data_IF_850761393087
#
_entry.id   IF_850761393087
#
_cell.length_a   1.000
_cell.length_b   1.000
_cell.length_c   1.000
_cell.angle_alpha   90.00
_cell.angle_beta   90.00
_cell.angle_gamma   90.00
#
_symmetry.space_group_name_H-M   'P 1'
#
loop_
_entity.id
_entity.type
_entity.pdbx_description
1 polymer ?
#
# COMPACT_ATOMS: atom_id res chain seq x y z
N UNK A 1 -23.60 17.18 -68.01
CA UNK A 1 -22.18 16.79 -67.86
C UNK A 1 -21.99 16.14 -66.02
N UNK A 2 -22.14 14.60 -66.15
CA UNK A 2 -22.08 13.95 -64.95
C UNK A 2 -20.15 13.84 -64.49
N UNK A 3 -19.68 14.79 -63.64
CA UNK A 3 -18.29 14.81 -62.91
C UNK A 3 -18.59 13.32 -62.00
N UNK A 4 -17.19 12.26 -62.47
CA UNK A 4 -17.27 11.35 -62.65
C UNK A 4 -16.32 11.66 -60.92
N UNK A 5 -16.97 11.51 -60.24
CA UNK A 5 -16.22 11.37 -58.42
C UNK A 5 -14.90 10.61 -58.60
N UNK A 6 -13.42 11.26 -58.38
CA UNK A 6 -12.70 9.48 -58.49
C UNK A 6 -12.72 9.63 -56.89
N UNK A 7 -13.25 8.08 -56.46
CA UNK A 7 -12.67 7.67 -55.39
C UNK A 7 -11.17 7.44 -55.45
N UNK A 8 -9.97 8.08 -54.40
CA UNK A 8 -9.03 7.83 -54.08
C UNK A 8 -9.33 6.79 -53.12
N UNK A 9 -8.65 5.60 -53.30
CA UNK A 9 -8.54 4.16 -52.42
C UNK A 9 -7.76 4.58 -51.86
N UNK A 10 -7.57 3.71 -49.93
CA UNK A 10 -6.26 3.36 -49.40
C UNK A 10 -5.31 2.60 -50.30
N UNK A 11 -3.86 2.40 -50.40
CA UNK A 11 -3.49 1.79 -50.30
C UNK A 11 -3.06 0.77 -49.72
N UNK A 12 -2.38 -0.49 -49.73
CA UNK A 12 -2.49 -1.65 -48.46
C UNK A 12 -1.16 -0.98 -47.34
N UNK A 13 -0.03 -0.37 -48.79
CA UNK A 13 1.61 0.07 -48.29
C UNK A 13 0.92 1.23 -47.55
N UNK A 14 0.49 2.20 -47.48
CA UNK A 14 0.04 2.89 -46.62
C UNK A 14 -0.39 3.17 -45.59
N UNK A 15 -1.44 1.71 -45.03
CA UNK A 15 -1.83 1.23 -44.23
C UNK A 15 -0.78 1.04 -43.33
N UNK A 16 0.58 0.30 -43.94
CA UNK A 16 1.46 -1.04 -43.32
C UNK A 16 2.28 -0.23 -42.97
N UNK A 17 3.02 1.19 -43.58
CA UNK A 17 3.86 2.01 -43.21
C UNK A 17 3.31 2.99 -41.58
N UNK A 18 1.91 2.96 -41.92
CA UNK A 18 1.34 3.95 -40.34
C UNK A 18 1.22 2.58 -39.44
N UNK A 19 0.97 1.84 -39.23
CA UNK A 19 0.67 0.81 -38.13
C UNK A 19 2.63 0.75 -37.72
N UNK A 20 3.39 0.20 -38.50
CA UNK A 20 4.84 0.21 -38.28
C UNK A 20 5.14 1.51 -37.33
N UNK A 21 4.90 2.72 -37.77
CA UNK A 21 5.08 3.75 -37.23
C UNK A 21 4.48 3.50 -35.83
N UNK A 22 3.33 3.53 -36.01
CA UNK A 22 2.52 3.31 -34.19
C UNK A 22 3.05 2.34 -33.19
N UNK A 23 3.27 1.21 -34.18
CA UNK A 23 4.20 0.40 -33.07
C UNK A 23 5.47 0.59 -32.53
N UNK A 24 6.24 1.15 -33.34
CA UNK A 24 7.62 1.92 -33.00
C UNK A 24 7.84 2.75 -31.78
N UNK A 25 6.58 3.86 -32.03
CA UNK A 25 6.41 5.05 -30.69
C UNK A 25 5.31 4.15 -29.36
N UNK A 26 4.62 2.92 -29.86
CA UNK A 26 4.13 2.42 -28.70
C UNK A 26 5.50 1.89 -27.90
N UNK A 27 6.16 1.06 -28.39
CA UNK A 27 7.42 0.18 -27.91
C UNK A 27 8.19 1.30 -27.31
N UNK A 28 7.74 2.57 -27.71
CA UNK A 28 9.15 3.48 -26.61
C UNK A 28 8.41 3.84 -25.21
N UNK A 29 7.10 4.49 -25.95
CA UNK A 29 5.86 4.98 -25.13
C UNK A 29 5.39 3.93 -23.65
N UNK A 30 5.47 2.73 -23.97
CA UNK A 30 4.80 2.13 -23.02
C UNK A 30 5.10 1.74 -22.24
N UNK A 31 6.89 0.62 -21.62
CA UNK A 31 7.62 0.91 -20.53
C UNK A 31 7.77 2.39 -19.51
N UNK A 32 7.43 3.48 -20.42
CA UNK A 32 7.93 4.61 -19.61
C UNK A 32 6.87 5.35 -18.83
N UNK A 33 5.47 4.68 -19.53
CA UNK A 33 4.08 4.71 -19.19
C UNK A 33 4.09 4.21 -17.58
N UNK A 34 4.04 2.60 -17.89
CA UNK A 34 4.42 2.08 -16.60
C UNK A 34 4.64 2.75 -15.81
N UNK A 35 6.20 2.65 -15.67
CA UNK A 35 6.54 3.21 -14.15
C UNK A 35 6.15 4.93 -13.66
N UNK A 36 5.76 5.30 -14.86
CA UNK A 36 5.02 6.42 -14.47
C UNK A 36 3.74 6.44 -13.48
N UNK A 37 3.16 5.32 -14.34
CA UNK A 37 2.02 5.05 -13.28
C UNK A 37 1.82 4.22 -12.25
N UNK A 38 2.77 3.25 -11.64
CA UNK A 38 3.56 3.13 -10.84
C UNK A 38 4.08 4.13 -9.59
N UNK A 39 4.96 4.73 -10.11
CA UNK A 39 4.98 5.89 -9.11
C UNK A 39 3.99 6.82 -8.72
N UNK A 40 2.77 7.02 -9.68
CA UNK A 40 1.76 7.98 -8.99
C UNK A 40 0.97 6.82 -8.01
N UNK A 41 0.77 5.48 -8.19
CA UNK A 41 0.14 4.65 -7.44
C UNK A 41 0.50 4.34 -5.93
N UNK A 42 2.14 4.50 -6.20
CA UNK A 42 3.29 4.56 -4.45
C UNK A 42 3.02 5.77 -4.00
N UNK A 43 2.67 7.32 -4.98
CA UNK A 43 2.55 8.57 -3.85
C UNK A 43 1.18 8.75 -3.21
N UNK A 44 0.20 7.96 -4.35
CA UNK A 44 -1.65 7.57 -3.69
C UNK A 44 -0.95 7.13 -2.06
N UNK A 45 -0.87 6.36 -2.37
CA UNK A 45 -0.38 4.79 -1.04
C UNK A 45 0.22 5.62 0.04
N UNK A 46 0.85 6.55 -0.18
CA UNK A 46 2.21 7.54 1.06
C UNK A 46 1.19 8.49 1.09
N UNK A 47 0.03 9.35 0.46
CA UNK A 47 -1.03 9.94 0.76
C UNK A 47 -1.88 9.57 1.93
N UNK A 48 -2.48 7.97 1.37
CA UNK A 48 -3.64 7.61 2.34
C UNK A 48 -3.06 7.09 3.34
N UNK A 49 -1.47 6.93 3.44
CA UNK A 49 -0.68 5.90 4.43
C UNK A 49 -1.17 7.06 6.14
N UNK A 50 -0.81 8.30 5.14
CA UNK A 50 -0.21 9.81 5.95
C UNK A 50 -1.70 9.99 6.90
N UNK A 51 -3.18 10.12 5.86
CA UNK A 51 -3.99 10.07 6.20
C UNK A 51 -4.82 9.68 7.03
N UNK A 52 -4.74 7.90 7.22
CA UNK A 52 -4.57 6.92 8.18
C UNK A 52 -3.85 7.04 9.70
N UNK A 53 -2.74 7.51 8.99
CA UNK A 53 -1.80 8.20 10.56
C UNK A 53 -2.11 8.92 11.70
N UNK A 54 -3.07 10.26 10.50
CA UNK A 54 -3.35 11.20 11.57
C UNK A 54 -4.75 10.82 12.14
N UNK A 55 -5.32 10.10 11.57
CA UNK A 55 -6.75 9.46 12.22
C UNK A 55 -6.17 8.47 13.48
N UNK A 56 -5.49 7.75 13.43
CA UNK A 56 -4.70 6.98 14.59
C UNK A 56 -3.87 7.79 15.32
N UNK A 57 -3.29 9.25 15.74
CA UNK A 57 -3.12 10.44 16.02
C UNK A 57 -4.27 10.53 17.08
N UNK A 58 -4.55 10.74 16.08
CA UNK A 58 -6.20 11.65 16.85
C UNK A 58 -6.74 10.91 18.07
N UNK A 59 -7.26 9.16 17.49
CA UNK A 59 -7.44 8.38 18.16
C UNK A 59 -6.45 8.02 19.50
N UNK A 60 -5.40 8.26 19.35
CA UNK A 60 -4.08 8.06 20.48
C UNK A 60 -4.59 9.69 21.48
N UNK A 61 -4.68 10.27 21.09
CA UNK A 61 -4.55 11.72 21.58
C UNK A 61 -6.42 11.51 22.57
N UNK A 62 -6.53 10.93 22.07
CA UNK A 62 -8.62 10.81 23.31
C UNK A 62 -8.43 9.75 23.79
N UNK A 63 -7.96 8.66 23.72
CA UNK A 63 -7.45 7.01 24.39
C UNK A 63 -6.15 6.96 25.12
N UNK A 64 -5.71 7.51 24.77
CA UNK A 64 -3.77 7.36 24.93
C UNK A 64 -3.41 5.97 24.83
N UNK A 65 -3.86 5.49 23.82
CA UNK A 65 -3.08 4.23 23.03
C UNK A 65 -3.62 3.78 21.44
N UNK A 66 -3.10 3.29 21.00
CA UNK A 66 -3.33 3.01 19.70
C UNK A 66 -4.70 1.69 19.63
N UNK A 67 -5.61 1.78 18.00
CA UNK A 67 -6.71 0.95 18.58
C UNK A 67 -6.23 -0.72 18.18
N UNK A 68 -6.90 -1.58 19.01
CA UNK A 68 -7.05 -3.13 18.62
C UNK A 68 -7.29 -3.48 17.34
N UNK A 69 -5.93 -4.39 16.53
CA UNK A 69 -6.29 -4.86 15.50
C UNK A 69 -7.70 -6.36 15.96
N UNK A 70 -8.88 -5.77 15.91
CA UNK A 70 -9.91 -6.55 16.18
C UNK A 70 -10.50 -6.80 14.44
N UNK A 71 -10.31 -8.13 14.66
CA UNK A 71 -11.15 -9.20 13.44
C UNK A 71 -12.55 -9.68 14.07
N UNK A 72 -13.50 -8.59 13.11
CA UNK A 72 -14.93 -8.72 13.25
C UNK A 72 -15.46 -9.37 12.40
N UNK A 73 -15.68 -10.78 12.40
CA UNK A 73 -16.69 -12.08 11.89
C UNK A 73 -17.93 -11.47 11.24
N UNK A 74 -18.39 -10.42 11.85
CA UNK A 74 -19.48 -10.00 10.99
C UNK A 74 -19.32 -8.83 9.87
N UNK A 75 -18.44 -8.28 9.72
CA UNK A 75 -18.12 -7.08 9.19
C UNK A 75 -17.34 -8.02 7.63
N UNK A 76 -17.89 -7.76 6.67
CA UNK A 76 -17.04 -8.10 5.43
C UNK A 76 -15.12 -8.23 5.43
N UNK A 77 -15.08 -9.39 4.80
CA UNK A 77 -13.52 -9.31 4.82
C UNK A 77 -12.55 -8.25 4.69
N UNK A 78 -13.28 -7.29 3.28
CA UNK A 78 -12.86 -6.24 2.39
C UNK A 78 -12.50 -5.07 3.76
N UNK A 79 -12.94 -5.34 5.25
CA UNK A 79 -12.69 -4.16 6.07
C UNK A 79 -11.56 -4.88 6.58
N UNK A 80 -10.37 -3.56 6.70
CA UNK A 80 -9.06 -3.49 7.32
C UNK A 80 -9.27 -3.60 8.62
N UNK A 81 -8.83 -4.96 9.08
CA UNK A 81 -9.08 -5.49 10.63
C UNK A 81 -8.01 -4.82 11.55
N UNK A 82 -8.72 -3.89 12.24
CA UNK A 82 -8.41 -2.98 13.22
C UNK A 82 -8.27 -1.21 12.91
N UNK A 83 -8.96 -1.00 12.27
CA UNK A 83 -9.23 0.42 11.83
C UNK A 83 -10.39 0.67 11.70
N UNK A 84 -11.75 0.08 12.12
CA UNK A 84 -13.04 -0.06 12.74
C UNK A 84 -13.31 0.59 13.79
N UNK A 85 -12.16 0.73 14.74
CA UNK A 85 -12.30 1.78 15.96
C UNK A 85 -12.57 3.14 15.66
N UNK A 86 -11.57 3.33 14.58
CA UNK A 86 -11.64 4.91 13.76
C UNK A 86 -12.67 5.40 12.83
N UNK A 87 -14.00 4.50 12.84
CA UNK A 87 -14.92 4.81 12.72
C UNK A 87 -16.36 4.94 13.15
N UNK A 88 -15.95 4.13 14.09
CA UNK A 88 -17.31 4.11 15.05
C UNK A 88 -16.71 3.62 16.44
N UNK A 89 -17.21 4.09 17.36
CA UNK A 89 -18.54 5.31 17.55
C UNK A 89 -18.19 6.52 17.53
N UNK A 90 -17.02 7.11 17.34
CA UNK A 90 -16.28 8.42 17.00
C UNK A 90 -16.15 7.83 15.47
N UNK A 91 -16.04 8.99 14.64
CA UNK A 91 -15.63 8.96 13.33
C UNK A 91 -14.22 10.12 13.03
N UNK A 92 -12.80 9.04 13.03
CA UNK A 92 -11.65 9.65 12.92
C UNK A 92 -11.15 9.70 11.20
N UNK A 93 -11.77 8.81 10.53
CA UNK A 93 -11.81 8.62 9.34
C UNK A 93 -12.84 8.02 8.63
N UNK A 94 -12.55 8.15 7.32
CA UNK A 94 -13.73 7.41 6.40
C UNK A 94 -13.23 6.39 5.34
N UNK A 95 -14.02 5.05 5.79
CA UNK A 95 -13.22 3.76 5.47
C UNK A 95 -13.98 3.52 3.59
N UNK A 96 -14.27 4.64 3.41
CA UNK A 96 -14.87 4.22 2.18
C UNK A 96 -13.91 4.83 1.24
N UNK A 97 -13.00 5.99 2.03
CA UNK A 97 -11.83 5.98 0.47
C UNK A 97 -10.48 5.77 0.43
N UNK A 98 -10.51 4.49 1.03
CA UNK A 98 -9.45 4.53 1.12
C UNK A 98 -9.30 2.65 0.10
N UNK A 99 -8.95 2.49 -1.03
CA UNK A 99 -9.21 1.86 -2.43
C UNK A 99 -7.30 1.76 -2.33
N UNK A 100 -6.39 0.60 -1.75
CA UNK A 100 -5.53 0.42 -2.07
C UNK A 100 -4.93 0.36 -3.44
N UNK A 101 -4.28 0.78 -4.17
CA UNK A 101 -4.02 0.58 -5.87
C UNK A 101 -3.08 -0.52 -6.16
N UNK A 102 -2.96 -1.23 -5.14
CA UNK A 102 -1.66 -2.87 -5.26
C UNK A 102 -2.56 -3.80 -4.88
N UNK A 103 -3.56 -3.96 -4.98
CA UNK A 103 -4.42 -4.80 -4.43
C UNK A 103 -4.13 -6.57 -5.20
N UNK A 104 -4.09 -7.64 -4.76
CA UNK A 104 -3.68 -8.83 -4.35
C UNK A 104 -5.28 -9.65 -4.72
N UNK A 105 -5.93 -9.13 -4.85
CA UNK A 105 -7.84 -9.92 -5.08
C UNK A 105 -8.59 -9.61 -3.66
N UNK A 106 -9.31 -10.13 -3.76
CA UNK A 106 -10.82 -10.33 -2.94
C UNK A 106 -10.73 -9.42 -1.48
N UNK A 107 -9.72 -10.28 -1.13
CA UNK A 107 -9.26 -9.92 0.67
C UNK A 107 -8.70 -8.44 1.28
N UNK A 108 -8.02 -7.71 0.47
CA UNK A 108 -6.84 -7.30 0.87
C UNK A 108 -7.18 -5.46 -0.26
N UNK A 109 -8.40 -5.24 0.02
CA UNK A 109 -8.60 -3.83 -1.04
C UNK A 109 -8.60 -2.48 0.29
N UNK A 110 -8.01 -2.30 1.26
CA UNK A 110 -7.68 -1.51 2.10
C UNK A 110 -6.28 -1.85 2.68
N UNK A 111 -5.55 -0.89 2.97
CA UNK A 111 -4.45 -1.02 4.19
C UNK A 111 -4.27 -1.95 5.20
N UNK A 112 -3.20 -2.51 5.62
CA UNK A 112 -2.99 -3.29 6.51
C UNK A 112 -2.45 -2.43 7.91
N UNK A 113 -3.15 -2.85 9.11
CA UNK A 113 -2.49 -2.07 10.29
C UNK A 113 -2.11 -3.17 11.45
N UNK A 114 -0.89 -2.72 12.15
CA UNK A 114 -0.52 -3.16 12.88
C UNK A 114 -0.31 -2.49 14.48
N UNK A 115 -1.11 -2.59 15.25
CA UNK A 115 -0.64 -2.17 16.86
C UNK A 115 0.59 -3.20 17.02
N UNK A 116 1.41 -1.98 17.69
CA UNK A 116 2.98 -2.92 18.19
C UNK A 116 2.56 -2.12 19.58
N UNK A 117 3.53 -3.27 20.62
CA UNK A 117 3.15 -3.24 22.07
C UNK A 117 4.83 -2.26 22.56
N UNK A 118 4.92 -2.04 23.53
CA UNK A 118 6.12 -0.98 24.15
C UNK A 118 7.34 -2.15 24.25
N UNK A 119 7.08 -3.65 24.59
CA UNK A 119 8.13 -4.77 24.23
C UNK A 119 8.27 -5.00 22.91
N UNK A 120 7.47 -4.26 21.65
CA UNK A 120 8.30 -4.58 20.20
C UNK A 120 7.52 -5.50 19.39
N UNK A 121 6.80 -6.89 20.16
CA UNK A 121 5.55 -7.69 19.59
C UNK A 121 4.77 -6.93 18.94
N UNK A 122 4.46 -7.53 17.63
CA UNK A 122 2.85 -7.17 17.04
C UNK A 122 2.14 -7.57 17.62
N UNK A 123 0.89 -7.24 18.12
CA UNK A 123 -0.33 -7.70 19.01
C UNK A 123 -1.25 -8.68 18.32
N UNK A 124 -1.21 -9.71 18.58
CA UNK A 124 -1.99 -10.71 17.48
C UNK A 124 -3.37 -10.46 17.54
N UNK A 125 -4.09 -11.04 16.70
CA UNK A 125 -5.86 -11.12 16.52
C UNK A 125 -6.26 -12.09 17.65
N UNK A 126 -6.38 -11.55 18.98
CA UNK A 126 -7.53 -12.61 19.88
C UNK A 126 -6.79 -12.59 21.24
N UNK A 127 -5.47 -11.92 21.48
CA UNK A 127 -4.64 -11.99 22.37
C UNK A 127 -5.39 -10.62 23.77
N UNK A 128 -5.89 -11.46 24.73
CA UNK A 128 -6.09 -10.83 25.98
C UNK A 128 -5.81 -9.83 26.38
N UNK A 129 -4.85 -9.00 25.68
CA UNK A 129 -3.69 -7.92 26.09
C UNK A 129 -4.72 -6.57 26.28
N UNK A 130 -4.13 -6.32 27.33
CA UNK A 130 -4.88 -4.77 27.41
C UNK A 130 -4.85 -3.61 26.52
N UNK A 131 -6.00 -3.27 26.14
CA UNK A 131 -6.41 -2.27 25.08
C UNK A 131 -5.03 -0.95 24.89
N UNK A 132 -4.95 -0.53 26.45
CA UNK A 132 -3.99 0.47 26.57
C UNK A 132 -2.42 0.39 26.23
N UNK A 133 -2.02 -0.98 25.84
CA UNK A 133 -0.61 -1.24 25.67
C UNK A 133 0.00 -1.01 24.33
N UNK A 134 -0.65 -0.26 23.69
CA UNK A 134 -0.12 0.01 21.98
C UNK A 134 0.36 1.44 22.13
N UNK A 135 1.68 1.57 22.15
CA UNK A 135 2.35 3.30 21.60
C UNK A 135 2.86 3.41 20.50
N UNK A 136 2.62 1.90 19.56
CA UNK A 136 3.63 2.73 18.26
C UNK A 136 2.65 1.61 17.17
N UNK A 137 2.42 1.66 16.21
CA UNK A 137 1.98 0.97 15.00
C UNK A 137 2.85 0.96 13.83
N UNK A 138 2.25 0.37 12.80
CA UNK A 138 2.84 -0.28 11.40
C UNK A 138 1.54 -0.39 10.84
N UNK A 139 1.66 0.82 9.42
CA UNK A 139 0.86 0.34 8.15
C UNK A 139 1.75 -0.48 7.10
N UNK A 140 1.01 -0.99 6.24
CA UNK A 140 0.96 -1.32 5.08
C UNK A 140 0.38 -1.59 4.07
N UNK A 141 0.87 -0.96 2.47
CA UNK A 141 0.23 -1.36 1.08
C UNK A 141 1.47 -2.57 0.80
N UNK A 142 0.53 -2.92 -0.54
CA UNK A 142 1.17 -3.77 -1.37
C UNK A 142 2.35 -3.11 -2.14
N UNK A 143 3.33 -3.40 -2.58
CA UNK A 143 4.20 -3.23 -3.53
C UNK A 143 3.42 -3.56 -4.99
N UNK A 144 4.33 -2.96 -6.18
CA UNK A 144 4.33 -2.76 -7.16
C UNK A 144 3.83 -4.16 -7.63
N UNK A 145 4.56 -5.53 -7.49
CA UNK A 145 4.31 -6.79 -7.75
C UNK A 145 3.12 -7.36 -6.82
N UNK A 146 2.41 -6.31 -6.47
CA UNK A 146 0.87 -6.93 -5.52
C UNK A 146 1.03 -7.81 -4.19
N UNK A 147 1.87 -8.37 -4.21
CA UNK A 147 2.64 -9.48 -3.38
C UNK A 147 2.99 -8.97 -2.15
N UNK A 148 2.47 -9.39 -0.87
CA UNK A 148 2.70 -9.26 0.38
C UNK A 148 3.69 -10.06 0.67
N UNK A 149 5.21 -9.88 0.79
CA UNK A 149 6.23 -10.19 1.07
C UNK A 149 5.87 -10.07 2.55
N UNK A 150 5.90 -11.15 3.34
CA UNK A 150 5.25 -11.26 5.02
C UNK A 150 6.05 -10.35 6.12
N UNK A 151 6.54 -9.10 6.09
CA UNK A 151 6.93 -8.54 7.54
C UNK A 151 6.47 -8.87 8.56
N UNK A 152 5.24 -9.12 8.44
CA UNK A 152 4.29 -9.72 9.73
C UNK A 152 4.58 -11.33 10.12
N UNK A 153 5.03 -12.32 9.13
CA UNK A 153 5.83 -13.50 9.55
C UNK A 153 6.78 -13.63 10.18
N UNK A 154 7.48 -12.65 9.61
CA UNK A 154 9.17 -12.85 10.24
C UNK A 154 9.01 -12.29 11.63
N UNK A 155 8.25 -11.35 12.19
CA UNK A 155 7.85 -10.77 13.09
C UNK A 155 7.32 -11.79 14.45
N UNK A 156 6.39 -12.78 13.45
CA UNK A 156 5.80 -13.72 14.27
C UNK A 156 6.70 -15.08 14.57
N UNK A 157 8.30 -14.81 14.16
CA UNK A 157 9.11 -15.92 13.64
C UNK A 157 8.80 -17.33 12.92
N UNK A 158 8.03 -16.64 12.13
CA UNK A 158 7.48 -17.94 11.35
C UNK A 158 7.97 -18.14 9.69
N UNK A 159 9.07 -16.67 9.31
CA UNK A 159 10.10 -16.90 8.15
C UNK A 159 11.09 -16.05 8.50
N UNK A 160 12.14 -16.85 7.74
CA UNK A 160 13.64 -16.05 7.91
C UNK A 160 14.02 -15.28 6.56
N UNK A 161 13.22 -14.50 6.19
CA UNK A 161 13.20 -13.27 5.02
C UNK A 161 13.92 -11.92 6.00
N UNK A 162 15.22 -11.73 5.06
CA UNK A 162 15.40 -10.98 4.86
C UNK A 162 14.96 -9.24 4.57
N UNK A 163 15.05 -8.02 5.82
CA UNK A 163 14.48 -7.06 5.24
C UNK A 163 14.33 -6.75 4.37
N UNK A 164 15.55 -6.03 3.67
CA UNK A 164 15.98 -5.84 2.15
C UNK A 164 14.74 -5.94 1.38
N UNK A 165 13.95 -7.53 1.33
CA UNK A 165 13.44 -7.52 0.57
C UNK A 165 11.74 -7.36 0.78
N UNK A 166 11.71 -6.97 1.56
CA UNK A 166 10.19 -7.10 2.80
C UNK A 166 9.60 -5.39 2.05
N UNK A 167 10.76 -4.42 1.66
CA UNK A 167 10.61 -2.84 1.88
C UNK A 167 10.54 -2.16 0.34
N UNK A 168 9.48 -1.60 0.11
CA UNK A 168 9.64 -1.05 -1.45
C UNK A 168 10.50 0.16 -1.75
N UNK A 169 11.06 0.21 -2.65
CA UNK A 169 12.40 0.89 -3.32
C UNK A 169 11.87 1.43 -4.02
N UNK A 170 11.69 2.92 -4.00
CA UNK A 170 11.40 4.44 -5.09
C UNK A 170 12.47 4.03 -6.29
N UNK A 171 13.39 3.71 -5.88
CA UNK A 171 14.49 3.76 -6.74
C UNK A 171 14.04 3.14 -7.98
N UNK A 172 13.76 1.73 -7.62
CA UNK A 172 13.79 0.48 -8.16
C UNK A 172 12.31 0.33 -9.08
N UNK A 173 11.81 1.18 -8.84
CA UNK A 173 10.68 1.53 -9.60
C UNK A 173 9.43 0.21 -10.10
N UNK A 174 8.80 -0.07 -11.43
CA UNK A 174 8.50 -1.23 -11.17
C UNK A 174 8.94 -2.59 -10.43
N UNK A 175 10.03 -2.38 -10.17
CA UNK A 175 10.37 -3.87 -10.46
C UNK A 175 11.00 -4.37 -8.95
N UNK A 176 10.55 -3.19 -7.89
CA UNK A 176 10.32 -3.35 -6.26
C UNK A 176 9.68 -4.26 -5.59
N UNK A 177 10.09 -5.48 -5.37
CA UNK A 177 9.58 -6.33 -4.53
C UNK A 177 8.81 -6.58 -2.95
N UNK A 178 9.22 -5.30 -2.70
CA UNK A 178 8.69 -4.68 -1.08
C UNK A 178 7.66 -4.18 -1.15
N UNK A 179 6.61 -4.23 -0.17
CA UNK A 179 5.54 -3.82 0.05
C UNK A 179 5.88 -2.03 0.71
N UNK A 180 4.97 -0.97 0.63
CA UNK A 180 5.33 -0.25 1.22
C UNK A 180 4.68 0.52 2.65
N UNK A 181 5.70 0.46 3.46
CA UNK A 181 5.55 0.91 4.54
C UNK A 181 5.59 2.37 5.64
N UNK A 182 4.52 2.53 6.54
CA UNK A 182 4.76 3.31 7.31
C UNK A 182 4.75 3.32 8.78
N UNK A 183 5.74 3.98 9.61
CA UNK A 183 5.60 3.74 11.00
C UNK A 183 5.02 4.83 11.68
N UNK A 184 4.39 4.98 12.92
CA UNK A 184 4.08 6.24 13.66
C UNK A 184 4.00 5.66 15.24
N UNK A 185 3.76 6.66 16.02
CA UNK A 185 3.85 6.45 17.44
C UNK A 185 4.82 6.86 18.67
N UNK A 186 4.50 6.82 19.18
CA UNK A 186 5.72 7.27 20.46
C UNK A 186 6.57 6.07 20.85
N UNK A 187 7.95 6.11 19.94
CA UNK A 187 8.71 5.05 20.67
C UNK A 187 9.83 5.56 21.53
N UNK A 188 8.61 5.15 22.99
CA UNK A 188 9.28 5.43 24.41
C UNK A 188 9.87 3.85 24.26
N UNK A 189 11.35 4.54 24.32
CA UNK A 189 12.57 3.48 23.99
C UNK A 189 12.05 2.11 25.40
N UNK A 190 12.74 1.11 24.61
CA UNK A 190 13.66 0.13 25.86
C UNK A 190 13.12 -0.84 25.10
N UNK A 191 12.18 -0.92 24.06
CA UNK A 191 11.62 -2.45 23.29
C UNK A 191 12.92 -2.63 22.19
N UNK A 192 13.87 -4.19 22.78
CA UNK A 192 14.75 -4.56 22.40
C UNK A 192 14.71 -4.35 20.53
N UNK A 193 15.93 -3.30 20.00
CA UNK A 193 15.99 -3.32 18.57
C UNK A 193 16.67 -4.47 17.61
N UNK A 194 15.43 -4.94 17.49
CA UNK A 194 15.40 -5.85 16.63
C UNK A 194 14.62 -5.63 14.99
N UNK A 195 12.90 -4.91 15.51
CA UNK A 195 12.00 -4.44 14.65
C UNK A 195 12.24 -2.62 14.61
N UNK A 196 13.21 -2.51 13.91
CA UNK A 196 13.08 -0.66 13.32
C UNK A 196 13.36 -0.93 12.24
N UNK A 197 12.17 -0.66 11.05
CA UNK A 197 12.44 -0.83 9.81
C UNK A 197 13.36 0.36 9.18
N UNK A 198 14.13 -0.46 8.62
CA UNK A 198 15.35 0.44 7.89
C UNK A 198 14.66 1.01 6.32
N UNK A 199 13.34 1.95 6.74
CA UNK A 199 12.46 2.70 5.87
C UNK A 199 13.90 3.34 5.01
N UNK A 200 14.12 2.82 3.72
CA UNK A 200 14.88 3.49 2.26
C UNK A 200 14.29 5.02 3.01
N UNK A 201 15.41 5.57 3.27
CA UNK A 201 15.28 7.37 3.37
C UNK A 201 14.87 8.20 2.22
N UNK A 202 13.97 9.15 2.39
CA UNK A 202 13.05 10.06 1.45
C UNK A 202 14.47 9.86 1.04
N UNK A 203 14.47 9.91 -0.74
CA UNK A 203 15.30 11.03 -1.52
C UNK A 203 14.90 12.30 -1.39
N UNK A 204 15.85 12.68 -1.16
CA UNK A 204 16.11 14.42 -1.85
C UNK A 204 15.53 15.01 -2.95
#
# INVERSE_FOLDING_TARGET
MRRQRSHTGFTLVELLVVIAIILILISIALPNYMDALVRARSTQVYAELRSVSIALQSYYLDFNFYPLRTWNSSLPDWVPSGLNNLTTPVTYMDPARLPDPFTDGQYYTHYRYWPVRPNGYVQANNETATPTDSHWYLLSSNGPEARFTAFADAMRGQDDIPFSHSVYSPTNGTRSRGNIWKQGGLPDGVGRTIVRPVLPAPSR
#
